data_IF_212659913050
#
_entry.id   IF_212659913050
#
_cell.length_a   1.000
_cell.length_b   1.000
_cell.length_c   1.000
_cell.angle_alpha   90.00
_cell.angle_beta   90.00
_cell.angle_gamma   90.00
#
_symmetry.space_group_name_H-M   'P 1'
#
loop_
_entity.id
_entity.type
_entity.pdbx_description
1 polymer ?
#
# COMPACT_ATOMS: atom_id res chain seq x y z
N UNK A 1 -49.53 3.68 24.28
CA UNK A 1 -48.75 4.80 23.67
C UNK A 1 -47.03 4.58 24.26
N UNK A 2 -46.57 4.48 25.36
CA UNK A 2 -46.02 4.24 26.11
C UNK A 2 -44.99 2.47 25.30
N UNK A 3 -45.87 1.73 25.28
CA UNK A 3 -45.45 0.57 24.51
C UNK A 3 -44.97 0.68 23.55
N UNK A 4 -45.33 1.30 22.43
CA UNK A 4 -44.93 1.51 21.16
C UNK A 4 -43.70 2.39 20.79
N UNK A 5 -43.11 3.38 21.69
CA UNK A 5 -42.12 3.88 21.99
C UNK A 5 -41.15 3.75 21.99
N UNK A 6 -41.15 2.48 22.58
CA UNK A 6 -40.27 1.62 23.29
C UNK A 6 -39.48 0.71 22.25
N UNK A 7 -40.78 0.19 21.64
CA UNK A 7 -40.22 -0.80 20.56
C UNK A 7 -40.02 -0.21 19.16
N UNK A 8 -40.07 1.15 18.76
CA UNK A 8 -39.36 1.92 17.81
C UNK A 8 -37.65 2.22 18.42
N UNK A 9 -37.91 2.47 19.67
CA UNK A 9 -36.65 3.27 20.07
C UNK A 9 -35.36 1.58 20.37
N UNK A 10 -36.00 0.53 20.58
CA UNK A 10 -35.11 -0.75 20.33
C UNK A 10 -35.12 -1.09 18.89
N UNK A 11 -35.50 -0.84 18.02
CA UNK A 11 -35.42 -0.81 16.28
C UNK A 11 -34.47 -0.34 15.70
N UNK A 12 -34.69 1.08 16.10
CA UNK A 12 -33.64 1.98 15.41
C UNK A 12 -32.07 1.82 16.01
N UNK A 13 -32.16 1.56 17.30
CA UNK A 13 -30.62 1.09 17.77
C UNK A 13 -30.45 -1.07 17.07
N UNK A 14 -31.16 -1.51 16.77
CA UNK A 14 -31.08 -2.60 16.18
C UNK A 14 -29.99 -2.36 14.62
N UNK A 15 -30.93 -1.52 13.96
CA UNK A 15 -30.13 -1.21 12.74
C UNK A 15 -28.59 -0.87 12.63
N UNK A 16 -27.85 -0.13 13.65
CA UNK A 16 -26.88 0.32 14.03
C UNK A 16 -26.16 -0.53 13.76
N UNK A 17 -26.20 -1.36 14.66
CA UNK A 17 -25.13 -2.87 15.05
C UNK A 17 -24.83 -3.80 13.84
N UNK A 18 -25.70 -3.63 13.05
CA UNK A 18 -25.65 -4.67 11.56
C UNK A 18 -25.13 -4.05 10.60
N UNK A 19 -24.28 -2.69 10.69
CA UNK A 19 -23.51 -1.87 9.69
C UNK A 19 -21.94 -2.41 9.76
N UNK A 20 -21.32 -2.97 10.21
CA UNK A 20 -19.76 -2.84 10.14
C UNK A 20 -19.87 -3.42 8.54
N UNK A 21 -19.74 -2.80 7.75
CA UNK A 21 -19.50 -3.22 6.63
C UNK A 21 -18.19 -4.12 6.18
N UNK A 22 -18.12 -4.91 5.57
CA UNK A 22 -16.59 -5.92 5.39
C UNK A 22 -16.06 -5.45 4.36
N UNK A 23 -16.95 -4.20 3.68
CA UNK A 23 -16.03 -3.84 2.20
C UNK A 23 -15.43 -2.34 2.90
N UNK A 24 -14.67 -1.92 1.52
CA UNK A 24 -13.91 -0.37 1.98
C UNK A 24 -15.62 0.71 1.98
N UNK A 25 -15.08 1.63 2.78
CA UNK A 25 -15.77 2.71 3.20
C UNK A 25 -15.37 3.71 2.04
N UNK A 26 -16.26 4.75 1.86
CA UNK A 26 -15.87 5.74 1.41
C UNK A 26 -15.80 6.77 2.38
N UNK A 27 -14.90 7.69 2.53
CA UNK A 27 -14.38 8.21 4.01
C UNK A 27 -14.60 9.60 3.68
N UNK A 28 -14.91 10.03 2.51
CA UNK A 28 -14.70 11.49 1.62
C UNK A 28 -15.19 11.06 0.04
N UNK A 29 -15.86 11.91 -0.60
CA UNK A 29 -16.27 12.15 -1.53
C UNK A 29 -15.16 11.58 -2.54
N UNK A 30 -15.25 10.37 -3.33
CA UNK A 30 -14.30 9.33 -4.61
C UNK A 30 -13.04 8.98 -3.79
N UNK A 31 -12.64 8.84 -2.14
CA UNK A 31 -12.02 8.12 -1.60
C UNK A 31 -12.41 7.29 -0.61
N UNK A 32 -11.96 5.87 -0.76
CA UNK A 32 -12.57 4.57 -0.53
C UNK A 32 -11.34 4.59 0.79
N UNK A 33 -11.44 3.82 1.54
CA UNK A 33 -10.69 3.00 3.09
C UNK A 33 -11.14 1.63 3.37
N UNK A 34 -10.21 0.61 3.38
CA UNK A 34 -10.58 -0.28 4.35
C UNK A 34 -10.67 -0.23 5.33
N UNK A 35 -11.87 -1.15 6.03
CA UNK A 35 -11.94 -0.97 7.29
C UNK A 35 -10.52 -1.61 8.42
N UNK A 36 -10.53 -1.10 9.33
CA UNK A 36 -9.41 -1.64 10.45
C UNK A 36 -9.83 -2.94 10.89
N UNK A 37 -10.81 -3.39 10.65
CA UNK A 37 -11.30 -4.74 11.09
C UNK A 37 -10.53 -5.60 10.28
N UNK A 38 -10.80 -5.01 9.17
CA UNK A 38 -9.46 -6.05 8.42
C UNK A 38 -8.30 -6.26 8.59
N UNK A 39 -7.57 -5.36 8.76
CA UNK A 39 -6.27 -5.51 9.58
C UNK A 39 -5.95 -6.52 10.68
N UNK A 40 -6.86 -7.07 11.55
CA UNK A 40 -6.90 -7.45 12.92
C UNK A 40 -6.39 -8.81 12.46
N UNK A 41 -5.69 -9.32 13.46
CA UNK A 41 -5.35 -10.80 13.91
C UNK A 41 -4.95 -11.25 12.54
N UNK A 42 -4.22 -10.86 11.59
CA UNK A 42 -3.32 -11.00 10.27
C UNK A 42 -1.84 -12.12 10.71
N UNK A 43 -2.10 -13.00 10.40
CA UNK A 43 -0.63 -13.69 10.59
C UNK A 43 0.20 -13.32 10.52
N UNK A 44 1.08 -12.99 11.65
CA UNK A 44 2.77 -12.64 11.38
C UNK A 44 2.69 -11.05 11.62
N UNK A 45 1.10 -10.02 11.68
CA UNK A 45 1.98 -8.78 10.90
C UNK A 45 0.87 -8.24 12.14
N UNK A 46 1.64 -7.79 13.42
CA UNK A 46 1.26 -7.36 14.62
C UNK A 46 1.89 -6.32 14.96
N UNK A 47 2.10 -5.23 14.18
CA UNK A 47 2.60 -3.92 13.77
C UNK A 47 1.73 -3.25 14.19
N UNK A 48 2.35 -2.12 14.87
CA UNK A 48 1.28 -0.42 15.30
C UNK A 48 1.56 0.46 13.94
N UNK A 49 -0.21 0.71 13.58
CA UNK A 49 -0.09 1.38 12.40
C UNK A 49 0.22 2.94 12.63
N UNK A 50 0.42 3.36 11.60
CA UNK A 50 1.32 4.61 11.45
C UNK A 50 0.46 5.44 10.23
N UNK A 51 0.22 6.50 10.62
CA UNK A 51 -0.01 7.52 9.39
C UNK A 51 0.29 8.78 9.09
N UNK A 52 0.83 9.40 7.97
CA UNK A 52 1.10 10.19 7.39
C UNK A 52 -0.31 10.99 6.49
N UNK A 53 -0.66 12.24 6.70
CA UNK A 53 -1.19 13.03 5.03
C UNK A 53 -0.52 13.68 4.23
N UNK A 54 -0.55 13.13 2.96
CA UNK A 54 0.33 13.44 2.02
C UNK A 54 -0.60 14.18 1.06
N UNK A 55 -0.54 15.52 0.52
CA UNK A 55 -1.22 16.13 -0.29
C UNK A 55 -3.25 15.62 -0.81
N UNK A 56 -3.94 15.89 0.57
CA UNK A 56 -4.96 14.99 1.17
C UNK A 56 -5.21 13.31 1.47
N UNK A 57 -3.92 12.75 0.99
CA UNK A 57 -3.95 11.39 0.89
C UNK A 57 -3.55 10.65 2.96
N UNK A 58 -4.46 10.02 3.55
CA UNK A 58 -4.08 9.08 4.28
C UNK A 58 -2.80 8.07 3.69
N UNK A 59 -1.49 8.08 4.12
CA UNK A 59 -0.78 7.48 3.92
C UNK A 59 -0.26 6.45 4.73
N UNK A 60 -0.99 5.27 5.30
CA UNK A 60 -0.58 4.16 5.78
C UNK A 60 1.25 3.72 6.18
N UNK A 61 2.08 3.28 7.11
CA UNK A 61 3.45 2.90 6.95
C UNK A 61 3.63 2.20 8.45
N UNK A 62 4.25 0.91 8.15
CA UNK A 62 5.05 0.00 9.72
C UNK A 62 6.20 0.87 9.72
N UNK A 63 6.28 1.63 11.37
CA UNK A 63 7.55 2.12 11.66
C UNK A 63 7.79 1.40 12.79
N UNK A 64 8.69 0.21 12.80
CA UNK A 64 9.45 -0.41 13.84
C UNK A 64 11.30 -0.90 13.81
N UNK A 65 11.39 -1.04 15.06
CA UNK A 65 12.60 -1.10 15.67
C UNK A 65 13.19 0.37 16.43
N UNK A 66 14.54 0.48 16.82
CA UNK A 66 15.27 1.64 17.32
C UNK A 66 14.99 2.65 16.67
N UNK A 67 14.58 3.77 17.18
CA UNK A 67 14.61 4.61 16.22
C UNK A 67 15.67 5.68 16.08
N UNK A 68 16.56 5.59 16.30
CA UNK A 68 18.01 5.83 16.08
C UNK A 68 18.90 4.91 14.94
N UNK A 69 18.37 3.69 14.70
CA UNK A 69 18.70 2.63 14.06
C UNK A 69 18.86 3.43 13.13
N UNK A 70 19.99 2.14 11.79
CA UNK A 70 20.19 2.74 10.58
C UNK A 70 18.72 2.59 9.59
N UNK A 71 17.87 2.78 9.10
CA UNK A 71 16.73 3.01 8.32
C UNK A 71 16.72 1.94 7.09
N UNK A 72 15.71 0.99 6.75
CA UNK A 72 15.52 -0.02 5.76
C UNK A 72 14.20 0.72 5.47
N UNK A 73 14.52 1.16 4.36
CA UNK A 73 12.84 1.39 3.73
C UNK A 73 12.24 0.18 2.86
N UNK A 74 11.24 -0.42 2.67
CA UNK A 74 11.04 -1.21 2.40
C UNK A 74 9.32 -0.51 1.15
N UNK A 75 9.20 -0.83 -0.29
CA UNK A 75 8.35 0.14 -0.76
C UNK A 75 7.80 -1.79 -1.74
N UNK A 76 6.69 -2.19 -1.26
CA UNK A 76 5.71 -3.42 -1.56
C UNK A 76 5.10 -2.86 -3.43
N UNK A 77 5.34 -3.76 -4.57
CA UNK A 77 4.59 -3.86 -5.53
C UNK A 77 3.37 -4.18 -5.48
N UNK A 78 2.02 -4.56 -6.95
CA UNK A 78 1.01 -5.05 -7.02
C UNK A 78 1.09 -6.44 -7.25
N UNK A 79 0.00 -7.11 -6.56
CA UNK A 79 -1.24 -6.73 -5.92
C UNK A 79 -1.07 -6.66 -4.27
N UNK A 80 0.20 -6.36 -4.12
CA UNK A 80 0.98 -6.61 -2.28
C UNK A 80 0.32 -5.82 -1.72
N UNK A 81 0.84 -5.55 -0.71
CA UNK A 81 1.18 -4.54 0.68
C UNK A 81 1.71 -4.49 1.47
N UNK A 82 2.42 -3.67 2.49
CA UNK A 82 3.22 -3.73 3.91
C UNK A 82 3.47 -5.34 4.07
N UNK A 83 2.43 -5.91 4.33
CA UNK A 83 2.05 -7.32 4.42
C UNK A 83 3.20 -8.09 4.02
N UNK A 84 3.65 -7.70 2.93
CA UNK A 84 4.75 -8.54 2.19
C UNK A 84 6.18 -8.39 3.06
N UNK A 85 6.24 -7.81 3.61
CA UNK A 85 7.82 -7.43 4.42
C UNK A 85 7.62 -8.10 6.02
N UNK A 86 6.20 -8.47 6.24
CA UNK A 86 6.15 -9.17 8.04
C UNK A 86 6.97 -9.86 8.29
N UNK A 87 7.84 -10.54 7.63
CA UNK A 87 9.02 -11.71 7.82
C UNK A 87 10.36 -10.83 8.04
N UNK A 88 9.94 -10.04 7.64
CA UNK A 88 11.52 -9.71 7.13
C UNK A 88 11.63 -8.22 8.18
N UNK A 89 10.48 -7.58 8.50
CA UNK A 89 10.83 -6.39 9.71
C UNK A 89 11.48 -6.82 10.78
N UNK A 90 10.95 -8.03 11.82
CA UNK A 90 11.18 -8.70 12.78
C UNK A 90 13.07 -9.48 12.91
N UNK A 91 13.45 -9.33 11.41
CA UNK A 91 14.39 -9.69 11.43
C UNK A 91 15.53 -8.69 11.43
N UNK A 92 15.26 -7.37 10.50
CA UNK A 92 16.20 -6.57 10.89
C UNK A 92 16.02 -5.41 12.28
N UNK A 93 14.65 -5.58 12.89
CA UNK A 93 14.78 -4.92 14.17
C UNK A 93 15.18 -5.50 14.84
N UNK A 94 15.43 -7.29 15.11
CA UNK A 94 16.04 -7.74 16.03
C UNK A 94 17.87 -7.65 15.70
N UNK A 95 18.45 -7.47 14.39
CA UNK A 95 19.39 -6.22 14.08
C UNK A 95 19.90 -5.18 14.49
N UNK A 96 19.10 -4.37 15.05
CA UNK A 96 19.28 -3.28 15.64
C UNK A 96 18.89 -1.79 14.21
N UNK A 97 18.01 -2.22 12.97
CA UNK A 97 17.61 -1.39 12.36
C UNK A 97 16.31 -0.97 12.14
N UNK A 98 16.11 0.29 11.85
CA UNK A 98 14.74 1.12 11.68
C UNK A 98 13.59 0.47 10.37
N UNK A 99 12.55 -0.15 10.64
CA UNK A 99 11.99 -0.84 9.57
C UNK A 99 10.63 0.03 8.98
N UNK A 100 10.98 1.00 7.53
CA UNK A 100 10.12 1.77 7.46
C UNK A 100 8.84 0.78 5.95
N UNK A 101 7.83 0.40 6.12
CA UNK A 101 7.28 -0.43 5.06
C UNK A 101 5.73 0.45 4.89
N UNK A 102 5.33 1.70 4.12
CA UNK A 102 4.65 1.79 4.02
C UNK A 102 3.80 1.43 3.15
N UNK A 103 2.75 1.50 2.81
CA UNK A 103 1.19 1.31 1.67
C UNK A 103 0.99 2.11 1.01
N UNK A 104 1.49 1.97 -0.20
CA UNK A 104 1.35 2.79 -1.45
C UNK A 104 -0.15 3.38 -1.80
N UNK A 105 -0.55 4.54 -1.73
CA UNK A 105 -1.83 4.60 -2.11
C UNK A 105 -2.70 3.75 -3.42
N UNK A 106 -3.81 3.53 -2.73
CA UNK A 106 -4.59 2.31 -3.68
C UNK A 106 -4.35 0.89 -2.87
N UNK A 107 -3.84 0.71 -2.20
CA UNK A 107 -3.43 -0.33 -1.37
C UNK A 107 -3.75 -0.77 0.09
N UNK A 108 -3.30 -2.02 0.67
CA UNK A 108 -3.63 -1.77 2.57
C UNK A 108 -4.60 -0.41 3.22
N UNK A 109 -3.62 -0.33 3.95
CA UNK A 109 -4.61 0.30 4.89
C UNK A 109 -4.63 1.93 4.39
N UNK A 110 -3.68 2.43 3.22
CA UNK A 110 -3.79 3.74 2.79
C UNK A 110 -5.27 4.26 1.87
N UNK A 111 -5.01 5.47 1.75
CA UNK A 111 -6.81 5.97 1.10
C UNK A 111 -6.55 5.51 -0.08
N UNK A 112 -7.52 5.26 -1.09
CA UNK A 112 -8.00 4.54 -2.51
C UNK A 112 -8.94 5.86 -3.06
N UNK A 113 -8.31 6.12 -3.63
CA UNK A 113 -9.15 6.84 -5.04
C UNK A 113 -9.84 6.08 -5.53
N UNK A 114 -11.06 6.64 -5.79
CA UNK A 114 -11.82 5.87 -7.58
C UNK A 114 -11.32 6.21 -8.48
N UNK A 115 -10.76 7.49 -8.62
CA UNK A 115 -10.30 7.82 -9.88
C UNK A 115 -9.51 7.83 -10.29
N UNK A 116 -9.22 6.66 -11.14
CA UNK A 116 -8.27 5.87 -12.02
C UNK A 116 -7.29 7.11 -12.35
N UNK A 117 -7.28 8.25 -12.91
CA UNK A 117 -6.42 8.41 -13.82
C UNK A 117 -5.56 9.37 -12.60
N UNK A 118 -5.42 9.44 -11.15
CA UNK A 118 -4.88 9.47 -9.87
C UNK A 118 -3.65 8.88 -10.10
N UNK A 119 -3.78 7.35 -10.15
CA UNK A 119 -3.13 6.30 -9.82
C UNK A 119 -1.79 6.18 -11.18
N UNK A 120 -1.23 7.29 -11.63
CA UNK A 120 -0.10 7.51 -12.42
C UNK A 120 1.39 7.41 -11.51
N UNK A 121 2.39 6.63 -12.25
CA UNK A 121 3.58 6.38 -11.62
C UNK A 121 4.03 7.93 -11.06
N UNK A 122 4.14 8.92 -11.83
CA UNK A 122 4.47 10.45 -11.40
C UNK A 122 4.01 10.40 -9.81
N UNK A 123 2.72 10.38 -9.50
CA UNK A 123 1.96 10.93 -8.69
C UNK A 123 2.74 9.28 -7.12
N UNK A 124 2.75 8.50 -7.68
CA UNK A 124 3.22 7.52 -6.41
C UNK A 124 4.90 7.86 -6.45
N UNK A 125 5.22 8.41 -7.13
CA UNK A 125 6.92 8.68 -6.60
C UNK A 125 6.91 10.13 -6.17
N UNK A 126 5.71 11.19 -6.07
CA UNK A 126 5.64 12.22 -5.02
C UNK A 126 5.36 11.63 -3.70
N UNK A 127 4.23 10.70 -3.80
CA UNK A 127 3.48 10.73 -2.74
C UNK A 127 5.13 10.07 -1.78
N UNK A 128 5.78 8.62 -2.39
CA UNK A 128 6.76 8.06 -1.81
C UNK A 128 7.90 9.32 -1.34
N UNK A 129 8.46 10.11 -2.20
CA UNK A 129 9.50 11.04 -2.08
C UNK A 129 8.98 12.14 -0.78
N UNK A 130 7.39 11.92 -1.06
CA UNK A 130 7.25 13.66 0.40
C UNK A 130 7.03 12.43 1.74
N UNK A 131 6.68 11.13 1.62
CA UNK A 131 7.14 10.56 2.87
C UNK A 131 8.16 10.25 3.52
N UNK A 132 9.42 10.15 2.46
CA UNK A 132 11.14 10.00 2.34
C UNK A 132 10.71 11.26 3.68
N UNK A 133 10.70 12.19 3.57
CA UNK A 133 11.16 13.66 3.52
C UNK A 133 10.19 13.99 4.60
N UNK A 134 9.12 14.03 4.79
CA UNK A 134 8.55 14.00 6.25
C UNK A 134 8.66 13.39 7.45
N UNK A 135 9.49 11.74 7.31
CA UNK A 135 10.27 11.28 8.19
C UNK A 135 11.43 11.48 8.30
N UNK A 136 11.92 12.64 7.31
CA UNK A 136 13.25 12.77 8.10
C UNK A 136 14.63 11.58 7.36
N UNK A 137 14.06 10.88 6.95
CA UNK A 137 14.90 9.52 6.49
C UNK A 137 16.33 9.88 5.63
N UNK A 138 17.32 9.58 6.00
CA UNK A 138 18.71 9.67 5.88
C UNK A 138 19.74 8.56 5.92
N UNK A 139 20.90 8.55 5.02
CA UNK A 139 21.72 6.72 5.27
C UNK A 139 20.69 5.51 5.30
N UNK A 140 19.82 5.67 4.14
CA UNK A 140 19.00 4.57 3.79
C UNK A 140 18.81 3.54 3.64
N UNK A 141 18.51 2.12 3.80
CA UNK A 141 18.85 1.15 2.81
C UNK A 141 17.69 1.19 2.27
N UNK A 142 17.21 0.76 0.66
CA UNK A 142 16.37 0.81 0.08
C UNK A 142 15.90 -0.18 -0.02
N UNK A 143 15.00 -1.06 0.19
CA UNK A 143 14.66 -2.43 -0.10
C UNK A 143 13.29 -2.46 -1.66
N UNK A 144 13.20 -2.77 -2.44
CA UNK A 144 12.11 -2.78 -3.57
C UNK A 144 11.81 -3.93 -4.45
N UNK A 145 10.24 -4.05 -4.60
CA UNK A 145 9.71 -5.37 -5.26
C UNK A 145 8.61 -5.07 -6.35
N UNK A 146 8.83 -5.16 -7.17
CA UNK A 146 7.82 -5.39 -8.59
C UNK A 146 7.80 -3.77 -8.46
N UNK A 147 6.49 -2.80 -8.47
CA UNK A 147 6.49 -1.67 -8.48
C UNK A 147 7.18 -0.88 -7.75
N UNK A 148 7.23 -1.13 -6.43
CA UNK A 148 7.32 -0.77 -5.46
C UNK A 148 9.16 -0.68 -5.88
N UNK A 149 9.93 -1.39 -6.37
CA UNK A 149 11.34 -1.37 -7.03
C UNK A 149 11.51 -0.19 -8.33
N UNK A 150 10.80 -0.15 -8.87
CA UNK A 150 10.04 0.88 -10.12
C UNK A 150 10.49 2.20 -9.31
N UNK A 151 9.55 2.77 -8.72
CA UNK A 151 8.69 3.76 -7.48
C UNK A 151 10.33 3.99 -7.12
N UNK A 152 10.77 3.23 -6.16
CA UNK A 152 11.94 3.56 -5.28
C UNK A 152 13.13 3.60 -6.09
N UNK A 153 13.24 3.36 -7.18
CA UNK A 153 14.38 3.24 -7.62
C UNK A 153 14.78 4.74 -8.15
N UNK A 154 13.43 5.29 -8.73
CA UNK A 154 13.25 6.79 -9.34
C UNK A 154 13.77 7.56 -8.14
N UNK A 155 13.02 7.30 -6.82
CA UNK A 155 13.40 7.89 -5.51
C UNK A 155 14.84 8.32 -5.55
N UNK A 156 15.01 7.17 -5.13
CA UNK A 156 16.28 7.03 -4.72
C UNK A 156 17.62 7.45 -5.64
N UNK A 157 16.91 7.82 -7.44
CA UNK A 157 17.89 8.34 -8.21
C UNK A 157 18.21 10.34 -7.84
N UNK A 158 16.67 10.24 -7.46
CA UNK A 158 16.35 12.23 -7.25
C UNK A 158 16.52 12.51 -5.89
N UNK A 159 17.11 11.41 -4.95
CA UNK A 159 17.27 12.15 -3.80
C UNK A 159 18.36 11.09 -3.23
N UNK A 160 19.33 11.30 -3.76
CA UNK A 160 21.21 10.39 -3.61
C UNK A 160 21.52 10.37 -2.15
N UNK A 161 21.71 11.94 -1.68
CA UNK A 161 21.84 12.18 -0.80
C UNK A 161 21.44 11.37 0.41
N UNK A 162 19.95 10.74 0.41
CA UNK A 162 19.31 10.41 1.55
C UNK A 162 19.53 8.29 1.54
N UNK A 163 20.43 7.86 0.39
CA UNK A 163 20.26 6.59 0.18
C UNK A 163 21.56 6.09 0.46
N UNK A 164 22.07 5.29 0.85
CA UNK A 164 23.38 4.48 0.87
C UNK A 164 23.24 3.09 0.16
N UNK A 165 22.21 2.54 0.41
CA UNK A 165 22.30 1.07 -0.14
C UNK A 165 20.50 0.82 -0.86
N UNK A 166 20.89 -0.13 -2.16
CA UNK A 166 19.86 -0.42 -2.46
C UNK A 166 19.78 -2.27 -2.97
N UNK A 167 18.49 -2.72 -2.56
CA UNK A 167 18.34 -4.08 -2.91
C UNK A 167 16.87 -4.04 -3.19
N UNK A 168 17.07 -4.91 -4.75
CA UNK A 168 16.15 -5.35 -5.25
C UNK A 168 15.63 -6.73 -5.60
N UNK A 169 14.19 -6.98 -5.80
CA UNK A 169 14.09 -7.88 -6.06
C UNK A 169 12.73 -8.14 -7.03
N UNK A 170 13.12 -8.85 -8.06
CA UNK A 170 11.48 -8.90 -9.69
C UNK A 170 11.01 -7.73 -9.81
N UNK A 171 11.74 -6.81 -9.89
CA UNK A 171 11.33 -5.83 -10.78
C UNK A 171 11.67 -5.24 -12.13
N UNK A 172 12.07 -4.27 -12.76
CA UNK A 172 12.44 -3.72 -13.94
C UNK A 172 13.47 -2.56 -13.20
N UNK A 173 14.37 -2.78 -14.06
CA UNK A 173 15.24 -1.48 -14.41
C UNK A 173 14.64 -0.44 -15.55
N UNK A 174 13.85 0.43 -15.36
CA UNK A 174 13.71 0.98 -16.88
C UNK A 174 15.66 1.66 -17.36
N UNK A 175 15.31 0.82 -18.48
CA UNK A 175 16.41 1.19 -19.54
C UNK A 175 16.43 1.56 -20.91
N UNK A 176 16.44 2.79 -21.38
CA UNK A 176 16.01 3.62 -22.96
C UNK A 176 16.46 2.89 -23.88
N UNK A 177 17.80 2.12 -23.75
CA UNK A 177 17.55 1.27 -24.50
C UNK A 177 17.16 -0.28 -24.59
N UNK A 178 16.71 -0.61 -23.62
CA UNK A 178 15.66 -1.43 -23.95
C UNK A 178 14.54 -2.23 -24.66
N UNK A 179 15.00 -3.11 -25.42
CA UNK A 179 13.85 -3.87 -26.47
C UNK A 179 12.45 -3.67 -26.07
N UNK A 180 11.51 -2.94 -26.53
CA UNK A 180 10.29 -3.55 -25.73
C UNK A 180 9.79 -4.80 -25.38
N UNK A 181 8.68 -5.04 -23.99
CA UNK A 181 8.78 -6.23 -24.03
C UNK A 181 7.69 -6.69 -25.13
N UNK A 182 8.17 -7.81 -25.79
CA UNK A 182 7.23 -8.44 -27.34
C UNK A 182 6.16 -8.50 -27.06
N UNK A 183 4.87 -8.20 -27.75
CA UNK A 183 3.40 -8.32 -27.35
C UNK A 183 3.22 -9.81 -27.31
N UNK A 184 3.88 -10.75 -28.37
CA UNK A 184 3.84 -12.11 -28.04
C UNK A 184 4.52 -12.58 -26.21
N UNK A 185 4.89 -11.86 -25.72
CA UNK A 185 5.55 -12.49 -24.62
C UNK A 185 4.67 -13.16 -23.64
N UNK A 186 4.88 -14.20 -22.81
CA UNK A 186 3.93 -14.27 -21.75
C UNK A 186 3.30 -13.85 -20.65
N UNK A 187 4.28 -12.41 -20.63
CA UNK A 187 3.98 -11.47 -19.68
C UNK A 187 2.80 -10.66 -20.09
N UNK A 188 2.90 -10.36 -21.32
CA UNK A 188 1.89 -9.34 -22.47
C UNK A 188 0.39 -10.20 -22.56
N UNK A 189 0.74 -11.53 -23.01
CA UNK A 189 -0.73 -12.28 -22.92
C UNK A 189 -1.48 -12.60 -21.75
N UNK A 190 -0.63 -12.28 -20.49
CA UNK A 190 -1.11 -12.81 -18.96
C UNK A 190 -1.65 -11.47 -19.11
N UNK A 191 -1.32 -10.12 -18.88
CA UNK A 191 -1.94 -9.07 -19.29
C UNK A 191 -3.12 -8.60 -19.25
N UNK A 192 -2.73 -9.16 -21.16
CA UNK A 192 -3.89 -8.82 -21.65
C UNK A 192 -5.54 -9.91 -21.51
N UNK A 193 -4.92 -11.13 -21.11
CA UNK A 193 -6.26 -11.82 -20.92
C UNK A 193 -6.90 -11.48 -19.18
N UNK A 194 -6.34 -11.04 -18.12
CA UNK A 194 -6.58 -10.80 -16.66
C UNK A 194 -7.20 -8.65 -16.96
N UNK A 195 -6.93 -8.28 -18.10
CA UNK A 195 -7.42 -6.90 -18.49
C UNK A 195 -8.96 -7.13 -18.73
N UNK A 196 -8.97 -8.17 -20.20
CA UNK A 196 -10.05 -8.30 -20.72
C UNK A 196 -10.94 -9.20 -19.38
N UNK A 197 -10.80 -9.68 -18.47
CA UNK A 197 -11.64 -10.90 -17.55
C UNK A 197 -11.99 -9.72 -16.62
N UNK A 198 -11.59 -8.57 -16.19
CA UNK A 198 -11.53 -7.37 -15.36
C UNK A 198 -12.60 -6.65 -16.17
N UNK A 199 -12.29 -6.30 -17.51
CA UNK A 199 -13.11 -5.03 -18.50
C UNK A 199 -14.85 -6.12 -18.42
N UNK A 200 -14.75 -7.28 -18.69
CA UNK A 200 -16.43 -7.75 -18.58
C UNK A 200 -16.18 -8.07 -17.62
N UNK A 201 -16.10 -8.06 -16.19
CA UNK A 201 -16.35 -8.20 -14.57
C UNK A 201 -16.40 -9.87 -14.10
N UNK A 202 -15.75 -10.37 -14.93
CA UNK A 202 -15.28 -11.91 -14.76
C UNK A 202 -14.54 -12.22 -13.49
N UNK A 203 -13.81 -11.24 -13.12
CA UNK A 203 -13.07 -11.31 -11.98
C UNK A 203 -12.74 -9.68 -11.59
N UNK A 204 -12.96 -9.72 -10.18
CA UNK A 204 -12.68 -8.33 -9.78
C UNK A 204 -11.21 -8.86 -9.56
N UNK A 205 -10.53 -7.32 -9.78
CA UNK A 205 -8.84 -7.31 -9.14
C UNK A 205 -8.82 -7.64 -7.54
N UNK A 206 -9.56 -7.84 -6.44
CA UNK A 206 -9.20 -8.76 -5.07
C UNK A 206 -9.34 -9.98 -5.32
N UNK A 207 -9.94 -10.85 -6.70
CA UNK A 207 -10.07 -12.37 -6.78
C UNK A 207 -8.57 -12.83 -7.29
N UNK A 208 -7.91 -11.95 -8.08
CA UNK A 208 -6.48 -12.19 -8.65
C UNK A 208 -5.80 -12.61 -7.67
N UNK A 209 -5.92 -11.99 -6.27
CA UNK A 209 -4.61 -11.75 -5.05
C UNK A 209 -4.88 -12.97 -4.23
N UNK A 210 -6.45 -13.72 -3.77
CA UNK A 210 -6.64 -14.86 -3.40
C UNK A 210 -6.06 -15.91 -4.15
#
# INVERSE_FOLDING_TARGET
MKKLLTAILCLVTLTNILSNPLWAQEVRPGILRTPDARFENLPGYNFEPHYLTIDGYRIHYIDEGPSDGQVILMLHGEPSWSYLYRKMIPIFTEAGYRSIAPDLIGFGRSDKPINMDVHTYQFHVDTQTALVEALGLTDTTFVGQDWGGLIGLRIVAENEDRFSRVAIANTGLPDPSAVAIPEDSRFMRWKRTNQGMIDRGDISTGTMIA
#
